data_IF_608645370257
#
_entry.id   IF_608645370257
#
_cell.length_a   1.000
_cell.length_b   1.000
_cell.length_c   1.000
_cell.angle_alpha   90.00
_cell.angle_beta   90.00
_cell.angle_gamma   90.00
#
_symmetry.space_group_name_H-M   'P 1'
#
loop_
_entity.id
_entity.type
_entity.pdbx_description
1 polymer ?
#
# COMPACT_ATOMS: atom_id res chain seq x y z
N UNK A 1 -18.78 -16.59 8.35
CA UNK A 1 -18.84 -15.52 8.59
C UNK A 1 -18.56 -15.45 9.90
N UNK A 2 -17.25 -15.78 10.93
CA UNK A 2 -16.88 -15.56 12.52
C UNK A 2 -17.92 -13.94 12.88
N UNK A 3 -18.06 -13.68 14.15
CA UNK A 3 -18.85 -12.47 14.64
C UNK A 3 -17.70 -11.45 14.68
N UNK A 4 -18.54 -10.17 14.13
CA UNK A 4 -17.80 -9.15 13.82
C UNK A 4 -16.71 -8.59 12.98
N UNK A 5 -17.07 -8.77 12.07
CA UNK A 5 -15.95 -8.26 10.75
C UNK A 5 -16.80 -7.38 9.91
N UNK A 6 -16.24 -6.15 9.79
CA UNK A 6 -16.27 -4.75 8.66
C UNK A 6 -15.54 -4.60 7.73
N UNK A 7 -15.49 -4.81 6.49
CA UNK A 7 -14.76 -4.20 5.87
C UNK A 7 -15.32 -3.65 4.65
N UNK A 8 -14.76 -2.45 4.95
CA UNK A 8 -15.13 -0.91 3.68
C UNK A 8 -13.88 -0.79 2.78
N UNK A 9 -14.70 -0.85 1.76
CA UNK A 9 -13.87 -0.15 0.71
C UNK A 9 -14.40 1.10 0.00
N UNK A 10 -13.34 1.68 -0.65
CA UNK A 10 -13.48 3.14 -1.39
C UNK A 10 -14.52 2.61 -2.49
N UNK A 11 -15.32 3.32 -3.13
CA UNK A 11 -16.33 3.24 -3.42
C UNK A 11 -16.69 4.85 -4.69
N UNK A 12 -16.37 4.91 -5.74
CA UNK A 12 -16.60 6.52 -6.49
C UNK A 12 -17.68 6.50 -7.13
N UNK A 13 -18.10 7.37 -7.09
CA UNK A 13 -19.71 7.43 -7.88
C UNK A 13 -19.64 9.42 -8.60
N UNK A 14 -19.63 8.86 -9.84
CA UNK A 14 -19.98 10.21 -11.74
C UNK A 14 -18.08 9.82 -11.70
N UNK A 15 -18.08 10.96 -12.63
CA UNK A 15 -16.77 11.36 -13.36
C UNK A 15 -16.92 10.40 -14.66
N UNK A 16 -15.60 10.00 -14.82
CA UNK A 16 -15.27 9.26 -15.83
C UNK A 16 -15.69 7.71 -15.53
N UNK A 17 -16.72 6.69 -16.65
CA UNK A 17 -16.98 5.51 -15.90
C UNK A 17 -15.74 4.52 -15.98
N UNK A 18 -15.12 4.44 -16.74
CA UNK A 18 -14.34 3.60 -16.89
C UNK A 18 -13.43 3.81 -15.81
N UNK A 19 -12.59 4.52 -14.93
CA UNK A 19 -12.06 5.33 -14.22
C UNK A 19 -12.44 4.26 -12.85
N UNK A 20 -13.98 4.81 -12.86
CA UNK A 20 -15.12 4.21 -11.52
C UNK A 20 -15.08 2.87 -11.74
N UNK A 21 -15.28 2.38 -12.43
CA UNK A 21 -15.32 0.98 -12.54
C UNK A 21 -14.07 0.34 -12.69
N UNK A 22 -13.10 0.56 -12.90
CA UNK A 22 -11.62 -0.20 -12.25
C UNK A 22 -11.35 0.25 -11.35
N UNK A 23 -11.89 1.29 -10.33
CA UNK A 23 -11.25 1.67 -8.82
C UNK A 23 -12.08 0.94 -8.28
N UNK A 24 -13.14 1.05 -7.96
CA UNK A 24 -14.51 -0.09 -7.38
C UNK A 24 -14.21 -1.39 -7.61
N UNK A 25 -13.85 -2.02 -8.92
CA UNK A 25 -13.64 -3.42 -8.73
C UNK A 25 -12.60 -3.71 -8.01
N UNK A 26 -11.22 -2.69 -8.58
CA UNK A 26 -9.64 -3.03 -7.51
C UNK A 26 -9.69 -2.54 -6.33
N UNK A 27 -10.74 -1.82 -5.81
CA UNK A 27 -11.21 -1.27 -3.83
C UNK A 27 -11.73 -2.43 -3.29
N UNK A 28 -12.73 -3.35 -4.31
CA UNK A 28 -13.31 -4.67 -3.93
C UNK A 28 -12.58 -5.80 -3.73
N UNK A 29 -11.83 -6.12 -4.47
CA UNK A 29 -10.66 -7.50 -4.77
C UNK A 29 -9.48 -6.99 -3.78
N UNK A 30 -9.13 -6.03 -3.57
CA UNK A 30 -8.29 -5.20 -2.51
C UNK A 30 -9.20 -5.61 -0.76
N UNK A 31 -9.94 -5.06 -0.92
CA UNK A 31 -10.68 -5.69 0.41
C UNK A 31 -11.28 -7.20 0.59
N UNK A 32 -11.50 -8.25 -0.63
CA UNK A 32 -11.34 -9.47 -0.48
C UNK A 32 -9.55 -10.34 -0.11
N UNK A 33 -8.98 -9.49 -0.66
CA UNK A 33 -7.88 -9.68 -0.11
C UNK A 33 -7.43 -10.36 0.92
N UNK A 34 -7.92 -8.36 1.96
CA UNK A 34 -7.65 -8.27 3.03
C UNK A 34 -8.18 -9.81 4.25
N UNK A 35 -9.71 -10.03 3.08
CA UNK A 35 -10.64 -11.12 4.22
C UNK A 35 -9.61 -12.11 3.95
N UNK A 36 -8.89 -12.36 2.97
CA UNK A 36 -8.13 -13.63 2.64
C UNK A 36 -6.75 -13.96 3.51
N UNK A 37 -6.38 -12.74 3.88
CA UNK A 37 -5.27 -13.01 5.02
C UNK A 37 -5.87 -13.41 6.37
N UNK A 38 -6.87 -12.92 6.81
CA UNK A 38 -7.75 -13.35 7.67
C UNK A 38 -8.06 -15.04 7.96
N UNK A 39 -8.45 -15.69 6.89
CA UNK A 39 -8.79 -16.70 6.43
C UNK A 39 -7.37 -17.70 6.41
N UNK A 40 -6.60 -17.49 6.09
CA UNK A 40 -5.36 -18.43 5.62
C UNK A 40 -4.24 -18.40 7.08
N UNK A 41 -4.64 -17.06 8.01
CA UNK A 41 -3.42 -17.39 9.30
C UNK A 41 -3.79 -17.75 10.49
N UNK A 42 -4.48 -18.10 10.55
CA UNK A 42 -5.32 -19.10 11.32
C UNK A 42 -5.44 -18.52 12.86
N UNK A 43 -6.24 -17.38 12.06
CA UNK A 43 -6.94 -16.62 13.03
C UNK A 43 -8.16 -17.10 13.67
N UNK A 44 -8.32 -17.14 15.29
CA UNK A 44 -8.94 -17.60 16.22
C UNK A 44 -10.47 -16.56 15.96
N UNK A 45 -11.76 -17.21 15.37
CA UNK A 45 -12.59 -16.16 15.51
C UNK A 45 -13.81 -15.77 16.24
N UNK A 46 -13.20 -17.06 17.36
CA UNK A 46 -14.23 -16.29 18.75
C UNK A 46 -13.32 -15.67 19.23
N UNK A 47 -14.31 -14.64 19.93
CA UNK A 47 -13.61 -13.28 20.72
C UNK A 47 -12.39 -12.51 19.85
N UNK A 48 -13.14 -12.62 18.59
CA UNK A 48 -12.14 -11.68 17.85
C UNK A 48 -13.03 -10.57 16.66
N UNK A 49 -12.74 -9.72 16.51
CA UNK A 49 -13.09 -8.40 15.55
C UNK A 49 -11.85 -8.00 14.32
N UNK A 50 -13.03 -7.58 13.43
CA UNK A 50 -11.79 -7.00 12.08
C UNK A 50 -12.67 -5.93 11.46
N UNK A 51 -12.16 -4.83 11.75
CA UNK A 51 -12.05 -3.93 10.86
C UNK A 51 -11.36 -2.99 10.12
N UNK A 52 -11.44 -2.87 8.47
CA UNK A 52 -11.13 -2.08 7.86
C UNK A 52 -11.49 -0.99 7.24
N UNK A 53 -11.17 -0.15 7.26
CA UNK A 53 -11.69 1.26 6.51
C UNK A 53 -10.90 2.01 5.28
N UNK A 54 -11.30 2.38 3.84
CA UNK A 54 -10.37 3.06 3.22
C UNK A 54 -10.03 4.63 3.38
N UNK A 55 -8.68 5.12 2.99
CA UNK A 55 -8.39 6.66 2.29
C UNK A 55 -8.31 6.55 1.01
N UNK A 56 -9.27 7.49 0.80
CA UNK A 56 -8.89 7.60 -1.34
C UNK A 56 -9.23 9.05 -1.52
N UNK A 57 -7.40 9.00 -2.25
CA UNK A 57 -6.97 10.37 -2.30
C UNK A 57 -7.14 10.37 -4.53
N UNK A 58 -7.73 11.33 -4.47
CA UNK A 58 -7.12 11.83 -6.11
C UNK A 58 -5.96 12.56 -6.45
N UNK A 59 -5.31 12.85 -7.41
CA UNK A 59 -4.36 13.15 -8.17
C UNK A 59 -4.55 13.89 -9.51
N UNK A 60 -3.87 14.48 -10.24
CA UNK A 60 -4.68 14.61 -11.70
C UNK A 60 -4.48 13.56 -12.54
N UNK A 61 -3.60 12.60 -12.85
CA UNK A 61 -3.61 11.51 -13.15
C UNK A 61 -3.94 9.88 -12.38
N UNK A 62 -4.07 10.09 -11.16
CA UNK A 62 -3.97 8.72 -10.46
C UNK A 62 -5.78 9.16 -9.29
N UNK A 63 -6.14 7.73 -9.00
CA UNK A 63 -6.91 7.97 -8.08
C UNK A 63 -6.49 6.70 -7.32
N UNK A 64 -6.41 6.95 -6.23
CA UNK A 64 -5.35 5.64 -5.31
C UNK A 64 -6.84 5.57 -3.79
N UNK A 65 -6.56 4.80 -3.27
CA UNK A 65 -6.85 3.69 -1.94
C UNK A 65 -5.36 3.50 -1.08
N UNK A 66 -5.54 3.58 0.16
CA UNK A 66 -5.28 2.88 1.54
C UNK A 66 -6.09 1.97 1.98
N UNK A 67 -6.37 1.02 2.00
CA UNK A 67 -7.35 0.30 3.01
C UNK A 67 -6.45 -0.12 4.13
N UNK A 68 -6.70 -0.13 5.06
CA UNK A 68 -5.82 -0.59 5.95
C UNK A 68 -7.43 -1.28 7.42
N UNK A 69 -6.72 -2.59 7.69
CA UNK A 69 -7.68 -3.34 8.56
C UNK A 69 -6.53 -3.37 10.10
N UNK A 70 -7.83 -3.73 11.06
CA UNK A 70 -7.25 -4.16 12.41
C UNK A 70 -7.99 -5.32 12.71
N UNK A 71 -7.26 -6.21 12.72
CA UNK A 71 -7.64 -7.36 13.72
C UNK A 71 -7.31 -7.73 15.34
N UNK A 72 -8.45 -7.68 16.21
CA UNK A 72 -8.04 -8.16 17.43
C UNK A 72 -8.52 -9.26 18.06
N UNK A 73 -7.99 -9.90 18.90
CA UNK A 73 -8.73 -11.21 19.48
C UNK A 73 -8.20 -10.71 20.87
N UNK A 74 -9.43 -11.23 21.82
CA UNK A 74 -9.23 -11.04 23.51
C UNK A 74 -8.05 -11.73 23.93
N UNK A 75 -7.84 -11.13 24.71
CA UNK A 75 -6.42 -11.22 25.32
C UNK A 75 -5.00 -11.29 24.57
N UNK A 76 -5.54 -11.12 23.36
CA UNK A 76 -3.83 -10.66 22.99
C UNK A 76 -3.11 -9.20 23.30
N UNK A 77 -1.91 -9.53 23.47
CA UNK A 77 -0.68 -8.95 23.78
C UNK A 77 -1.31 -7.20 23.14
N UNK A 78 -1.66 -7.34 21.80
CA UNK A 78 -1.34 -5.79 20.93
C UNK A 78 -2.46 -6.66 19.91
N UNK A 79 -3.32 -5.95 18.64
CA UNK A 79 -3.91 -5.90 17.69
C UNK A 79 -2.85 -6.48 16.59
N UNK A 80 -3.38 -6.83 15.66
CA UNK A 80 -2.51 -7.11 14.29
C UNK A 80 -3.23 -6.27 13.19
N UNK A 81 -2.30 -5.44 12.29
CA UNK A 81 -2.97 -4.40 11.29
C UNK A 81 -2.34 -4.84 10.04
N UNK A 82 -3.30 -4.99 9.08
CA UNK A 82 -3.25 -5.18 7.37
C UNK A 82 -3.11 -3.57 6.21
N UNK A 83 -2.54 -3.79 5.96
CA UNK A 83 -2.70 -2.96 4.63
C UNK A 83 -2.64 -3.01 3.14
N UNK A 84 -3.44 -2.48 2.61
CA UNK A 84 -3.31 -2.87 1.17
C UNK A 84 -3.80 -1.45 0.03
N UNK A 85 -3.06 -1.21 -1.05
CA UNK A 85 -3.22 -0.04 -1.73
C UNK A 85 -3.89 -0.55 -3.10
N UNK A 86 -4.42 0.40 -3.70
CA UNK A 86 -4.94 0.72 -4.80
C UNK A 86 -4.62 2.08 -5.51
N UNK A 87 -4.15 1.62 -7.45
CA UNK A 87 -3.71 2.92 -7.66
C UNK A 87 -3.99 2.74 -9.24
N UNK A 88 -5.11 3.69 -9.64
CA UNK A 88 -5.69 3.88 -10.90
C UNK A 88 -5.35 5.04 -11.62
N UNK A 89 -4.52 5.18 -12.90
CA UNK A 89 -4.20 5.70 -13.67
C UNK A 89 -5.62 6.31 -14.38
N UNK A 90 -5.55 7.46 -14.14
CA UNK A 90 -7.18 8.21 -14.45
C UNK A 90 -7.07 8.34 -16.42
N UNK A 91 -5.91 8.47 -16.35
CA UNK A 91 -6.10 8.63 -18.46
C UNK A 91 -6.43 7.41 -19.37
N UNK A 92 -6.17 6.24 -18.56
CA UNK A 92 -6.55 5.09 -19.94
C UNK A 92 -7.52 3.85 -18.73
N UNK A 93 -7.64 4.05 -17.48
CA UNK A 93 -8.24 3.59 -16.71
C UNK A 93 -7.73 1.63 -16.22
N UNK A 94 -6.55 2.22 -16.11
CA UNK A 94 -5.70 0.88 -15.73
C UNK A 94 -5.35 0.92 -14.28
N UNK A 95 -5.11 -0.29 -13.69
CA UNK A 95 -3.93 -0.34 -12.47
C UNK A 95 -2.63 0.15 -12.42
N UNK A 96 -2.00 0.56 -11.58
CA UNK A 96 -0.40 0.88 -11.81
C UNK A 96 -0.15 0.11 -10.85
N UNK A 97 0.62 -0.95 -11.35
CA UNK A 97 1.88 -2.08 -10.74
C UNK A 97 3.12 -1.37 -10.10
N UNK A 98 3.80 -1.94 -9.27
CA UNK A 98 5.54 -1.58 -9.42
C UNK A 98 5.92 -1.95 -10.79
N UNK A 99 5.64 -2.98 -11.13
CA UNK A 99 6.85 -3.20 -12.79
C UNK A 99 6.39 -1.98 -14.06
N UNK A 100 4.87 -1.48 -13.89
CA UNK A 100 4.31 -0.36 -14.62
C UNK A 100 5.32 1.08 -14.16
N UNK A 101 5.44 0.84 -12.85
CA UNK A 101 6.31 2.08 -12.22
C UNK A 101 7.89 2.54 -12.79
N UNK A 102 8.55 1.41 -13.10
CA UNK A 102 9.57 2.00 -12.96
C UNK A 102 10.12 1.38 -15.12
N UNK A 103 10.98 1.92 -15.23
CA UNK A 103 11.50 1.69 -17.03
C UNK A 103 12.23 0.28 -16.86
N UNK A 104 12.81 0.20 -15.55
CA UNK A 104 13.92 -1.18 -15.03
C UNK A 104 13.67 -0.86 -13.84
N UNK A 105 12.52 -2.25 -13.94
CA UNK A 105 11.73 -2.96 -11.99
C UNK A 105 13.41 -3.50 -11.18
N UNK A 106 14.10 -3.68 -11.76
CA UNK A 106 15.20 -4.21 -11.21
C UNK A 106 16.72 -3.32 -10.31
N UNK A 107 16.49 -1.72 -11.64
CA UNK A 107 17.04 -0.40 -10.66
C UNK A 107 15.94 0.08 -9.98
N UNK A 108 14.58 0.30 -10.00
CA UNK A 108 13.60 0.77 -9.21
C UNK A 108 13.61 0.17 -7.76
N UNK A 109 13.34 -1.22 -7.54
CA UNK A 109 13.19 -1.85 -6.19
C UNK A 109 14.52 -1.61 -5.62
N UNK A 110 16.06 -1.68 -5.79
CA UNK A 110 16.76 -1.61 -5.16
C UNK A 110 17.14 0.18 -4.85
N UNK A 111 16.39 1.36 -5.67
CA UNK A 111 16.12 2.44 -5.07
C UNK A 111 15.77 2.97 -4.31
N UNK A 112 14.24 2.14 -4.10
CA UNK A 112 13.43 2.01 -3.36
C UNK A 112 14.07 1.38 -1.92
N UNK A 113 14.99 0.41 -1.45
CA UNK A 113 15.07 -0.03 -0.36
C UNK A 113 16.47 0.79 -0.36
N UNK A 114 17.18 1.00 -1.15
CA UNK A 114 18.02 1.91 -0.59
C UNK A 114 17.84 3.85 0.04
N UNK A 115 16.47 4.38 -0.82
CA UNK A 115 15.89 5.24 0.09
C UNK A 115 15.53 5.48 0.97
N UNK A 116 14.56 3.82 1.24
CA UNK A 116 13.61 3.57 3.00
C UNK A 116 15.13 3.43 3.98
N UNK A 117 15.92 2.57 4.00
CA UNK A 117 17.32 2.91 4.13
C UNK A 117 17.85 3.83 4.86
N UNK A 118 17.92 5.35 4.28
CA UNK A 118 18.49 6.78 4.23
C UNK A 118 17.02 7.63 5.03
N UNK A 119 16.08 7.67 4.83
CA UNK A 119 15.03 8.07 4.91
C UNK A 119 14.72 7.68 6.62
N UNK A 120 14.65 6.52 6.88
CA UNK A 120 14.37 5.74 8.60
C UNK A 120 14.75 6.42 9.68
N UNK A 121 16.22 7.04 9.36
CA UNK A 121 16.87 7.72 10.63
C UNK A 121 15.74 9.02 11.10
N UNK A 122 15.47 9.66 10.09
CA UNK A 122 14.90 10.99 9.95
C UNK A 122 13.60 10.73 10.54
N UNK A 123 12.57 9.51 9.99
CA UNK A 123 11.14 9.32 10.45
C UNK A 123 11.55 8.66 11.82
N UNK A 124 11.86 7.92 12.11
CA UNK A 124 11.98 6.93 13.55
C UNK A 124 13.15 7.03 14.30
N UNK A 125 13.78 7.84 14.30
CA UNK A 125 14.75 8.61 15.58
C UNK A 125 15.84 7.44 15.52
N UNK A 126 16.11 6.32 14.52
CA UNK A 126 17.11 5.26 14.68
C UNK A 126 17.64 4.94 13.90
N UNK A 127 18.53 3.96 13.12
CA UNK A 127 19.12 3.77 12.04
C UNK A 127 18.11 2.33 11.77
N UNK A 128 18.25 2.19 10.66
CA UNK A 128 17.13 0.62 10.40
C UNK A 128 18.78 -0.25 10.19
N UNK A 129 18.08 -1.35 10.98
CA UNK A 129 18.88 -2.24 10.99
C UNK A 129 18.86 -2.98 9.16
N UNK A 130 19.82 -4.41 9.75
CA UNK A 130 19.78 -4.98 8.17
C UNK A 130 18.11 -6.00 8.46
N UNK A 131 17.32 -5.27 8.01
CA UNK A 131 15.99 -6.18 7.97
C UNK A 131 15.75 -6.99 6.95
N UNK A 132 15.13 -8.26 6.35
CA UNK A 132 14.74 -8.86 5.69
C UNK A 132 13.67 -8.23 4.81
N UNK A 133 12.74 -7.39 5.33
CA UNK A 133 11.45 -6.31 4.80
C UNK A 133 11.81 -5.56 4.24
N UNK A 134 13.00 -5.02 3.87
CA UNK A 134 13.27 -3.74 3.32
C UNK A 134 14.57 -4.19 1.89
N UNK A 135 14.55 -5.81 2.13
CA UNK A 135 15.14 -6.98 0.69
C UNK A 135 14.57 -5.80 -0.81
N UNK A 136 15.25 -5.77 -1.68
CA UNK A 136 14.54 -4.94 -3.08
C UNK A 136 13.64 -5.60 -3.70
N UNK A 137 12.54 -6.85 -3.42
CA UNK A 137 11.84 -7.53 -4.00
C UNK A 137 10.28 -6.76 -3.71
N UNK A 138 10.05 -7.13 -5.09
CA UNK A 138 8.57 -6.53 -5.16
C UNK A 138 7.28 -6.70 -4.25
N UNK A 139 7.42 -7.38 -3.52
CA UNK A 139 6.42 -8.28 -1.77
C UNK A 139 6.81 -6.98 -0.83
N UNK A 140 8.20 -6.48 -0.74
CA UNK A 140 8.37 -5.90 0.18
C UNK A 140 8.25 -4.42 -0.05
N UNK A 141 7.84 -3.77 -1.10
CA UNK A 141 7.37 -2.54 -1.62
C UNK A 141 5.81 -2.09 -2.43
N UNK A 142 5.22 -3.17 -2.26
CA UNK A 142 4.11 -3.65 -3.47
C UNK A 142 2.60 -2.63 -2.93
N UNK A 143 2.54 -2.33 -1.68
CA UNK A 143 1.77 -1.39 -0.75
C UNK A 143 2.52 0.65 -1.28
N UNK A 144 2.01 0.82 -2.03
CA UNK A 144 2.58 2.60 -2.29
C UNK A 144 1.06 3.22 -3.09
N UNK A 145 1.09 4.81 -2.88
CA UNK A 145 0.40 4.91 -3.55
C UNK A 145 1.33 6.59 -3.79
N UNK A 146 1.08 7.61 -4.72
CA UNK A 146 1.74 8.64 -5.52
C UNK A 146 1.13 9.75 -4.57
N UNK A 147 1.62 10.70 -4.30
CA UNK A 147 1.40 11.89 -3.42
C UNK A 147 2.33 12.88 -3.58
N UNK A 148 1.75 14.72 -3.56
CA UNK A 148 2.75 15.83 -4.12
C UNK A 148 4.36 15.66 -3.95
N UNK A 149 4.67 15.33 -3.23
CA UNK A 149 6.08 15.09 -2.19
C UNK A 149 6.47 14.15 -2.98
N UNK A 150 6.20 13.06 -3.10
CA UNK A 150 6.94 11.51 -3.92
C UNK A 150 6.15 10.17 -3.42
N UNK A 151 7.09 8.87 -3.85
CA UNK A 151 6.06 7.58 -3.58
C UNK A 151 5.99 7.35 -2.23
N UNK A 152 4.81 7.16 -1.65
CA UNK A 152 4.52 7.07 -0.21
C UNK A 152 4.26 5.65 -0.18
N UNK A 153 4.89 4.84 0.84
CA UNK A 153 5.03 3.45 0.77
C UNK A 153 4.41 3.01 1.87
N UNK A 154 3.78 2.05 2.21
CA UNK A 154 3.03 1.71 3.69
C UNK A 154 4.00 -0.16 3.77
N UNK A 155 4.45 -0.01 4.76
CA UNK A 155 4.88 -1.14 5.03
C UNK A 155 3.67 -2.21 5.83
N UNK A 156 3.76 -3.36 5.53
CA UNK A 156 3.19 -4.39 6.16
C UNK A 156 3.72 -4.36 7.50
N UNK A 157 2.47 -5.23 8.69
CA UNK A 157 3.13 -5.33 10.28
C UNK A 157 3.53 -6.28 10.52
N UNK A 158 4.87 -6.09 11.09
CA UNK A 158 5.74 -6.89 11.43
C UNK A 158 7.16 -7.02 10.19
N UNK A 159 7.42 -6.32 9.28
CA UNK A 159 8.22 -6.26 8.10
C UNK A 159 9.38 -5.69 8.57
N UNK A 160 9.06 -5.04 9.81
CA UNK A 160 10.45 -3.99 10.81
C UNK A 160 9.76 -4.45 12.30
N UNK A 161 9.47 -5.30 12.48
CA UNK A 161 8.88 -5.35 14.02
C UNK A 161 7.32 -4.49 14.05
N UNK A 162 6.64 -4.71 15.11
CA UNK A 162 5.51 -4.26 15.27
C UNK A 162 5.19 -2.97 15.00
N UNK A 163 3.87 -2.67 14.57
CA UNK A 163 3.39 -1.35 13.25
C UNK A 163 3.62 -1.31 12.18
N UNK A 164 2.69 -0.27 11.31
CA UNK A 164 3.20 -0.33 9.82
C UNK A 164 3.63 0.91 9.70
N UNK A 165 4.91 1.23 9.46
CA UNK A 165 5.85 2.43 8.94
C UNK A 165 5.32 2.54 7.61
N UNK A 166 5.22 3.62 7.33
CA UNK A 166 5.08 4.64 6.17
C UNK A 166 6.83 5.44 6.00
N UNK A 167 7.09 5.14 4.69
CA UNK A 167 8.54 6.56 4.26
C UNK A 167 7.75 6.89 3.14
N UNK A 168 8.07 8.26 2.80
CA UNK A 168 7.79 9.02 1.62
C UNK A 168 9.24 8.69 0.93
N UNK A 169 9.48 8.44 -0.07
CA UNK A 169 10.61 8.64 -0.64
C UNK A 169 10.30 10.03 -2.01
N UNK A 170 11.09 10.99 -1.86
CA UNK A 170 10.98 11.88 -2.69
C UNK A 170 10.61 12.19 -4.32
N UNK A 171 10.03 12.13 -5.15
CA UNK A 171 10.02 12.17 -6.54
C UNK A 171 11.53 12.54 -7.49
N UNK A 172 12.30 13.78 -6.74
CA UNK A 172 14.06 13.46 -7.06
C UNK A 172 14.48 12.61 -6.96
N UNK A 173 14.78 11.81 -6.16
CA UNK A 173 15.41 10.26 -5.59
C UNK A 173 14.64 8.90 -6.72
N UNK A 174 13.82 9.50 -7.55
CA UNK A 174 13.53 8.24 -8.26
C UNK A 174 13.35 8.66 -9.86
N UNK A 175 13.99 10.20 -10.06
CA UNK A 175 14.27 10.99 -11.54
C UNK A 175 15.06 9.97 -12.10
N UNK A 176 14.91 9.62 -13.70
CA UNK A 176 15.35 8.80 -14.47
C UNK A 176 15.18 7.40 -14.26
N UNK A 177 14.85 7.12 -13.11
CA UNK A 177 14.05 5.27 -13.47
C UNK A 177 12.33 5.12 -13.33
N UNK A 178 11.88 6.40 -13.33
CA UNK A 178 10.28 6.21 -13.54
C UNK A 178 9.92 5.73 -15.35
N UNK A 179 9.17 4.62 -15.40
CA UNK A 179 8.97 5.12 -16.72
C UNK A 179 8.34 5.74 -17.84
N UNK A 180 8.26 6.25 -18.94
CA UNK A 180 8.00 7.65 -19.35
C UNK A 180 6.99 7.87 -19.05
N UNK A 181 5.86 6.86 -18.98
CA UNK A 181 4.20 7.58 -19.00
C UNK A 181 4.15 7.66 -17.71
N UNK A 182 4.74 7.35 -16.56
CA UNK A 182 4.72 7.22 -14.93
C UNK A 182 5.25 8.61 -14.85
N UNK A 183 6.23 9.49 -15.50
CA UNK A 183 7.12 10.80 -14.95
C UNK A 183 5.57 11.21 -14.44
N UNK A 184 4.57 11.33 -14.92
CA UNK A 184 3.73 12.18 -14.46
C UNK A 184 3.44 11.92 -12.96
N UNK A 185 3.36 11.09 -12.42
CA UNK A 185 2.77 10.53 -10.99
C UNK A 185 3.78 11.69 -10.33
N UNK A 186 5.08 12.54 -11.00
CA UNK A 186 5.89 13.52 -9.79
C UNK A 186 5.62 15.21 -10.10
N UNK A 187 4.49 14.93 -10.86
CA UNK A 187 3.72 16.19 -11.13
C UNK A 187 2.95 16.45 -10.05
#
# INVERSE_FOLDING_TARGET
MGADWHVTVGQLTGGNSAVATAFNNASIASGRTMGTMLDSDGVLRGQATFDATPTVSFRPTTVSQVLRGVYYHQGAAHPLNAVTTVVIDTRNATPITLDDLFTDTQAGLPRLSEQTKQIWPTVYGRPMGDEPGNTPVEKNFHNWIPTAGGLEIYFEDYQFGHGQPVITIPWPQLTGLLAPDMQVLAQ
#
